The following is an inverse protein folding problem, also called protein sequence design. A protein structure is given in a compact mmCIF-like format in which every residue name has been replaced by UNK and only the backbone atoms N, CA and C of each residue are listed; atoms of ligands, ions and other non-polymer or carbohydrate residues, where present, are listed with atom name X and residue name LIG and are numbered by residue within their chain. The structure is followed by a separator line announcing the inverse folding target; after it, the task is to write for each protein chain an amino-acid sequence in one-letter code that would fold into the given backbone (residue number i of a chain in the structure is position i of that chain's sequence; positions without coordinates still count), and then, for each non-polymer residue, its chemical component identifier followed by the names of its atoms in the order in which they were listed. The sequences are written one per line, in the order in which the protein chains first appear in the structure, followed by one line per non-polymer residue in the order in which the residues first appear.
data_IF_009120506203
#
_entry.id   IF_009120506203
#
_cell.length_a   1.000
_cell.length_b   1.000
_cell.length_c   1.000
_cell.angle_alpha   90.00
_cell.angle_beta   90.00
_cell.angle_gamma   90.00
#
_symmetry.space_group_name_H-M   'P 1'
#
loop_
_entity.id
_entity.type
_entity.pdbx_description
1 polymer ?
#
# COMPACT_ATOMS: atom_id res chain seq x y z
N UNK A 1 -4.48 9.17 -7.29
CA UNK A 1 -3.21 10.28 -6.66
C UNK A 1 -4.19 10.97 -5.64
N UNK A 2 -3.88 10.59 -4.52
CA UNK A 2 -4.68 12.04 -3.11
C UNK A 2 -4.33 13.08 -3.21
N UNK A 3 -5.42 13.71 -3.43
CA UNK A 3 -5.01 15.22 -3.30
C UNK A 3 -5.62 16.02 -1.60
N UNK A 4 -4.25 17.06 -1.55
CA UNK A 4 -4.21 17.17 0.53
C UNK A 4 -6.24 17.72 0.69
N UNK A 5 -6.14 17.24 1.81
CA UNK A 5 -7.23 17.94 2.10
C UNK A 5 -7.45 19.12 3.32
N UNK A 6 -6.34 19.74 3.34
CA UNK A 6 -6.02 21.52 3.94
C UNK A 6 -5.92 22.32 2.73
N UNK A 7 -4.96 21.75 1.75
CA UNK A 7 -4.78 22.92 0.55
C UNK A 7 -4.88 22.58 -0.45
N UNK A 8 -5.77 21.32 -0.96
CA UNK A 8 -5.62 20.72 -2.22
C UNK A 8 -4.89 20.18 -3.30
N UNK A 9 -3.62 20.41 -2.79
CA UNK A 9 -2.34 20.00 -3.12
C UNK A 9 -2.10 18.69 -3.71
N UNK A 10 -1.75 18.32 -4.63
CA UNK A 10 -0.94 16.57 -5.12
C UNK A 10 -0.29 15.98 -3.40
N UNK A 11 -0.31 14.96 -3.33
CA UNK A 11 0.37 14.08 -2.04
C UNK A 11 1.02 13.05 -2.25
N UNK A 12 2.58 13.22 -1.82
CA UNK A 12 2.98 11.35 -1.97
C UNK A 12 2.98 10.23 -1.52
N UNK A 13 2.50 9.69 -1.92
CA UNK A 13 2.49 8.19 -0.78
C UNK A 13 4.08 8.20 0.13
N UNK A 14 4.03 7.45 0.97
CA UNK A 14 5.48 7.09 1.72
C UNK A 14 4.91 5.18 1.89
N UNK A 15 6.00 4.95 2.19
CA UNK A 15 6.05 3.02 2.14
C UNK A 15 4.96 3.40 3.44
N UNK A 16 4.22 2.09 2.92
CA UNK A 16 2.83 1.29 3.57
C UNK A 16 3.18 0.49 4.76
N UNK A 17 2.56 0.12 5.67
CA UNK A 17 2.29 -1.41 6.47
C UNK A 17 1.22 -1.57 6.63
N UNK A 18 1.69 -2.75 6.15
CA UNK A 18 0.70 -3.58 6.42
C UNK A 18 -0.10 -4.41 8.22
N UNK A 19 -1.24 -3.91 8.30
CA UNK A 19 -1.86 -4.26 10.14
C UNK A 19 -1.96 -5.83 10.18
N UNK A 20 -3.15 -6.03 9.24
CA UNK A 20 -3.02 -7.40 9.26
C UNK A 20 -2.87 -8.00 7.85
N UNK A 21 -3.32 -9.31 7.29
CA UNK A 21 -3.41 -9.85 6.14
C UNK A 21 -4.05 -9.19 4.67
N UNK A 22 -5.00 -8.96 5.10
CA UNK A 22 -6.25 -7.80 4.22
C UNK A 22 -6.45 -6.47 4.70
N UNK A 23 -5.40 -6.17 5.52
CA UNK A 23 -5.46 -4.32 6.18
C UNK A 23 -4.33 -3.67 6.06
N UNK A 24 -4.02 -2.58 5.25
CA UNK A 24 -3.11 -1.75 4.60
C UNK A 24 -3.34 -0.83 5.49
N UNK A 25 -2.24 0.16 6.40
CA UNK A 25 -2.00 1.34 6.22
C UNK A 25 -1.15 2.06 5.28
N UNK A 26 -1.97 3.33 4.87
CA UNK A 26 -1.05 4.21 3.85
C UNK A 26 -0.88 5.29 4.53
N UNK A 27 0.36 6.21 3.94
CA UNK A 27 0.66 7.41 4.68
C UNK A 27 1.03 8.06 3.51
N UNK A 28 0.64 9.24 3.30
CA UNK A 28 0.21 10.39 2.41
C UNK A 28 0.95 11.86 3.15
N UNK A 29 1.85 12.17 2.47
CA UNK A 29 2.48 13.82 3.18
C UNK A 29 2.00 15.02 1.68
N UNK A 30 1.69 15.84 2.15
CA UNK A 30 1.21 16.73 0.86
C UNK A 30 2.71 17.69 0.70
N UNK A 31 2.86 17.77 -0.85
CA UNK A 31 3.86 18.21 -1.63
C UNK A 31 4.13 19.73 -1.17
N UNK A 32 2.89 20.68 -1.14
CA UNK A 32 3.19 21.62 -0.92
C UNK A 32 3.81 21.82 0.32
N UNK A 33 5.79 22.76 0.48
CA UNK A 33 6.20 22.67 1.65
C UNK A 33 5.70 23.54 2.66
N UNK A 34 4.73 24.63 2.23
CA UNK A 34 4.34 25.51 3.03
C UNK A 34 2.99 24.80 3.96
N UNK A 35 2.21 23.94 3.52
CA UNK A 35 1.45 22.89 3.80
C UNK A 35 1.71 21.97 4.94
N UNK A 36 2.78 20.86 4.21
CA UNK A 36 3.37 19.98 5.37
C UNK A 36 2.26 18.81 5.63
N UNK A 37 0.94 18.80 5.48
CA UNK A 37 0.01 18.36 6.08
C UNK A 37 -0.07 16.76 5.98
N UNK A 38 -0.21 15.88 6.95
CA UNK A 38 0.20 14.62 6.75
C UNK A 38 -1.16 13.72 7.04
N UNK A 39 -1.63 12.81 6.60
CA UNK A 39 -2.28 11.29 6.79
C UNK A 39 -2.07 10.26 6.28
N UNK A 40 -2.88 9.56 6.91
CA UNK A 40 -2.77 7.88 6.08
C UNK A 40 -4.69 7.60 6.01
N UNK A 41 -4.56 6.60 5.51
CA UNK A 41 -5.69 6.22 5.36
C UNK A 41 -5.23 4.07 5.37
N UNK A 42 -7.05 3.73 5.97
CA UNK A 42 -6.64 2.25 5.95
C UNK A 42 -7.67 1.51 4.84
N UNK A 43 -7.00 0.71 4.05
CA UNK A 43 -7.67 0.06 3.33
C UNK A 43 -7.79 -1.13 3.67
N UNK A 44 -9.23 -1.98 3.19
CA UNK A 44 -9.11 -3.45 3.64
C UNK A 44 -9.57 -3.94 2.43
N UNK A 45 -8.97 -5.07 2.40
CA UNK A 45 -9.01 -6.16 0.62
C UNK A 45 -9.96 -7.33 1.04
N UNK A 46 -10.84 -7.95 0.52
CA UNK A 46 -11.07 -9.27 0.99
C UNK A 46 -10.60 -10.00 0.01
N UNK A 47 -9.78 -10.88 0.76
CA UNK A 47 -9.49 -11.91 -0.15
C UNK A 47 -10.56 -12.71 -0.42
N UNK A 48 -11.26 -12.51 -1.54
CA UNK A 48 -11.85 -13.45 -2.59
C UNK A 48 -11.32 -14.84 -2.26
N UNK A 49 -11.94 -15.88 -2.19
CA UNK A 49 -11.21 -17.23 -2.24
C UNK A 49 -11.42 -18.17 -3.24
N UNK A 50 -11.55 -17.41 -4.27
CA UNK A 50 -11.71 -18.09 -5.96
C UNK A 50 -9.88 -17.68 -6.68
N UNK A 51 -9.39 -17.77 -6.01
CA UNK A 51 -7.50 -17.26 -6.47
C UNK A 51 -6.67 -18.24 -6.11
N UNK A 52 -6.73 -19.10 -5.52
CA UNK A 52 -5.35 -19.95 -5.09
C UNK A 52 -5.96 -21.21 -5.60
N UNK A 53 -5.55 -20.79 -7.55
CA UNK A 53 -5.09 -22.07 -8.08
C UNK A 53 -4.06 -22.09 -8.62
N UNK A 54 -2.69 -22.63 -9.01
CA UNK A 54 -1.16 -23.07 -8.93
C UNK A 54 -0.49 -21.45 -9.45
N UNK A 55 0.47 -21.12 -8.61
CA UNK A 55 1.69 -21.84 -9.09
C UNK A 55 3.00 -21.42 -8.48
N UNK A 56 3.21 -22.54 -7.57
CA UNK A 56 4.55 -22.39 -6.47
C UNK A 56 5.70 -22.82 -7.60
N UNK A 57 6.30 -21.72 -7.28
CA UNK A 57 7.95 -21.64 -8.20
C UNK A 57 8.65 -22.81 -7.78
N UNK A 58 8.85 -24.12 -8.58
CA UNK A 58 9.53 -25.25 -8.47
C UNK A 58 11.34 -24.82 -8.26
N UNK A 59 11.68 -24.63 -7.08
CA UNK A 59 12.71 -24.57 -6.97
C UNK A 59 13.56 -26.07 -6.49
N UNK A 60 14.06 -26.51 -7.69
CA UNK A 60 14.79 -28.04 -7.88
C UNK A 60 16.03 -27.44 -8.05
N UNK A 61 17.33 -27.37 -6.90
CA UNK A 61 18.44 -27.24 -6.80
C UNK A 61 19.24 -28.36 -7.59
N UNK A 62 20.23 -27.93 -8.57
CA UNK A 62 20.82 -28.86 -9.28
C UNK A 62 22.04 -29.26 -8.06
N UNK A 63 22.26 -30.19 -7.42
CA UNK A 63 23.53 -30.44 -6.76
C UNK A 63 24.51 -31.38 -7.59
N UNK A 64 25.64 -30.93 -7.94
CA UNK A 64 26.79 -31.69 -8.95
C UNK A 64 27.17 -32.97 -8.61
#
# INVERSE_FOLDING_TARGET
MFSCKKCGTQTKQRPHFAIEPSVIRRFYQCRNLFCGFCFTTIETFHLSSDSFAESAPERNIQVQ
#
